data_IF_804421412748
#
_entry.id   IF_804421412748
#
_cell.length_a   1.000
_cell.length_b   1.000
_cell.length_c   1.000
_cell.angle_alpha   90.00
_cell.angle_beta   90.00
_cell.angle_gamma   90.00
#
_symmetry.space_group_name_H-M   'P 1'
#
loop_
_entity.id
_entity.type
_entity.pdbx_description
1 polymer ?
#
# COMPACT_ATOMS: atom_id res chain seq x y z
N UNK A 1 -5.90 2.98 -16.22
CA UNK A 1 -5.61 4.12 -15.97
C UNK A 1 -3.97 3.71 -16.17
N UNK A 2 -2.72 4.87 -16.45
CA UNK A 2 -1.88 4.58 -15.97
C UNK A 2 -1.15 4.92 -14.53
N UNK A 3 -0.20 4.33 -13.54
CA UNK A 3 0.36 4.58 -12.58
C UNK A 3 -0.20 6.36 -11.98
N UNK A 4 0.41 7.24 -12.35
CA UNK A 4 0.09 8.59 -12.05
C UNK A 4 -1.56 8.98 -12.20
N UNK A 5 -2.18 8.35 -13.47
CA UNK A 5 -3.43 8.81 -13.01
C UNK A 5 -4.60 8.00 -11.63
N UNK A 6 -3.63 6.99 -11.42
CA UNK A 6 -4.47 6.11 -10.44
C UNK A 6 -3.78 7.31 -9.31
N UNK A 7 -2.92 7.44 -9.10
CA UNK A 7 -2.52 7.70 -7.83
C UNK A 7 -3.38 9.42 -7.51
N UNK A 8 -3.36 10.36 -8.53
CA UNK A 8 -4.11 11.41 -8.46
C UNK A 8 -6.02 11.05 -8.41
N UNK A 9 -6.12 10.02 -8.82
CA UNK A 9 -7.71 9.67 -8.99
C UNK A 9 -7.74 9.16 -7.31
N UNK A 10 -6.93 8.96 -6.53
CA UNK A 10 -7.14 8.25 -5.03
C UNK A 10 -6.85 9.98 -4.04
N UNK A 11 -5.82 11.05 -4.78
CA UNK A 11 -5.71 12.13 -4.11
C UNK A 11 -7.47 13.18 -4.33
N UNK A 12 -7.79 12.70 -5.39
CA UNK A 12 -9.32 13.74 -5.54
C UNK A 12 -10.46 13.19 -4.93
N UNK A 13 -10.24 11.65 -4.63
CA UNK A 13 -11.66 11.07 -4.39
C UNK A 13 -11.52 10.37 -3.25
N UNK A 14 -10.54 10.09 -2.81
CA UNK A 14 -10.49 9.09 -1.36
C UNK A 14 -10.90 9.98 -0.15
N UNK A 15 -10.44 10.88 0.20
CA UNK A 15 -10.84 11.91 1.18
C UNK A 15 -12.61 12.07 1.75
N UNK A 16 -13.52 12.33 0.40
CA UNK A 16 -14.39 12.25 0.40
C UNK A 16 -15.07 11.00 1.11
N UNK A 17 -14.84 10.26 0.26
CA UNK A 17 -15.20 8.91 0.20
C UNK A 17 -15.11 8.13 1.73
N UNK A 18 -13.84 8.61 2.52
CA UNK A 18 -13.59 7.85 3.68
C UNK A 18 -14.56 8.60 5.10
N UNK A 19 -14.77 9.80 4.65
CA UNK A 19 -15.85 10.56 5.36
C UNK A 19 -16.88 9.97 5.13
N UNK A 20 -17.86 10.22 3.87
CA UNK A 20 -19.00 10.10 3.88
C UNK A 20 -19.64 8.73 3.63
N UNK A 21 -18.70 7.90 3.09
CA UNK A 21 -18.99 6.77 2.44
C UNK A 21 -19.13 5.01 3.54
N UNK A 22 -19.34 3.92 3.42
CA UNK A 22 -18.90 2.79 4.14
C UNK A 22 -17.88 2.27 2.72
N UNK A 23 -16.61 1.37 3.39
CA UNK A 23 -16.06 0.87 2.36
C UNK A 23 -16.39 0.04 1.82
N UNK A 24 -17.18 -1.13 2.50
CA UNK A 24 -18.09 -1.79 1.94
C UNK A 24 -19.06 -1.54 0.56
N UNK A 25 -18.93 -2.17 -0.83
CA UNK A 25 -18.93 -1.89 -1.59
C UNK A 25 -18.62 -0.55 -2.77
N UNK A 26 -18.05 0.26 -2.17
CA UNK A 26 -17.56 1.04 -2.98
C UNK A 26 -16.88 1.45 -4.11
N UNK A 27 -17.19 2.58 -4.74
CA UNK A 27 -16.49 2.07 -6.46
C UNK A 27 -15.27 2.82 -6.31
N UNK A 28 -14.76 3.69 -5.92
CA UNK A 28 -13.76 4.00 -5.15
C UNK A 28 -12.30 2.80 -4.90
N UNK A 29 -13.03 2.33 -3.34
CA UNK A 29 -12.18 1.37 -3.09
C UNK A 29 -11.81 -0.13 -3.94
N UNK A 30 -13.03 -0.20 -4.95
CA UNK A 30 -12.40 -0.70 -5.82
C UNK A 30 -11.39 -0.90 -6.98
N UNK A 31 -11.90 0.21 -7.72
CA UNK A 31 -10.70 0.67 -8.74
C UNK A 31 -9.36 1.16 -8.16
N UNK A 32 -9.27 1.36 -7.14
CA UNK A 32 -8.09 1.28 -6.60
C UNK A 32 -7.52 0.41 -6.60
N UNK A 33 -8.07 -0.71 -5.58
CA UNK A 33 -7.53 -2.22 -5.73
C UNK A 33 -7.30 -2.89 -6.81
N UNK A 34 -8.18 -2.97 -8.01
CA UNK A 34 -7.98 -3.32 -8.99
C UNK A 34 -6.94 -2.30 -10.19
N UNK A 35 -7.25 -1.34 -10.06
CA UNK A 35 -6.19 0.08 -11.04
C UNK A 35 -4.62 0.01 -10.05
N UNK A 36 -4.34 -0.47 -8.88
CA UNK A 36 -2.75 -0.98 -8.62
C UNK A 36 -2.19 -1.82 -9.32
N UNK A 37 -3.26 -3.24 -9.53
CA UNK A 37 -3.08 -4.21 -10.03
C UNK A 37 -2.44 -4.03 -11.31
N UNK A 38 -2.95 -3.51 -12.14
CA UNK A 38 -2.40 -3.06 -13.53
C UNK A 38 -1.85 -2.39 -13.82
N UNK A 39 -2.05 -0.83 -13.14
CA UNK A 39 -1.40 0.74 -13.57
C UNK A 39 -0.13 0.48 -13.28
N UNK A 40 0.66 -0.30 -12.04
CA UNK A 40 2.14 -0.46 -11.59
C UNK A 40 2.62 -1.58 -13.33
N UNK A 41 3.80 -0.64 -13.57
CA UNK A 41 4.26 -1.12 -14.62
C UNK A 41 5.25 -2.72 -14.44
N UNK A 42 4.38 -3.52 -14.11
CA UNK A 42 4.86 -4.97 -13.93
C UNK A 42 5.97 -5.33 -15.00
N UNK A 43 6.00 -5.29 -16.13
CA UNK A 43 6.80 -5.35 -17.07
C UNK A 43 7.73 -4.71 -17.36
N UNK A 44 7.81 -3.60 -16.71
CA UNK A 44 9.54 -2.88 -16.43
C UNK A 44 10.20 -3.65 -14.67
N UNK A 45 9.17 -4.42 -14.02
CA UNK A 45 9.80 -4.48 -12.85
C UNK A 45 10.24 -6.25 -12.91
N UNK A 46 9.15 -6.88 -14.00
CA UNK A 46 9.43 -8.43 -14.57
C UNK A 46 9.13 -9.30 -13.00
N UNK A 47 8.92 -10.95 -13.46
CA UNK A 47 8.34 -11.43 -12.65
C UNK A 47 8.42 -12.05 -11.17
N UNK A 48 9.60 -11.37 -10.93
CA UNK A 48 10.60 -11.18 -9.41
C UNK A 48 9.44 -10.43 -8.25
N UNK A 49 8.79 -9.65 -8.71
CA UNK A 49 8.08 -8.87 -8.00
C UNK A 49 6.52 -8.93 -7.92
N UNK A 50 6.09 -8.74 -6.97
CA UNK A 50 4.41 -8.62 -6.34
C UNK A 50 4.05 -7.46 -6.00
N UNK A 51 3.00 -6.79 -6.76
CA UNK A 51 2.46 -5.56 -5.96
C UNK A 51 1.53 -5.95 -5.19
N UNK A 52 1.23 -5.72 -4.19
CA UNK A 52 -0.10 -5.07 -3.36
C UNK A 52 -0.11 -3.82 -2.74
N UNK A 53 -1.77 -3.76 -2.48
CA UNK A 53 -2.27 -2.63 -2.36
C UNK A 53 -2.76 -2.66 -1.02
N UNK A 54 -3.50 -1.27 -0.55
CA UNK A 54 -4.54 -1.72 0.70
C UNK A 54 -4.80 -0.29 0.88
N UNK A 55 -6.91 -0.31 1.03
CA UNK A 55 -7.16 0.72 1.56
C UNK A 55 -7.71 0.37 3.06
N UNK A 56 -7.41 -0.38 3.50
CA UNK A 56 -7.52 -1.03 4.70
C UNK A 56 -8.69 -2.52 4.57
N UNK A 57 -9.14 -3.23 6.18
CA UNK A 57 -9.85 -4.32 5.93
C UNK A 57 -10.90 -4.42 6.66
N UNK A 58 -12.52 -4.54 6.26
CA UNK A 58 -13.34 -4.23 6.67
C UNK A 58 -13.51 -2.66 7.17
N UNK A 59 -13.04 -2.16 7.01
CA UNK A 59 -12.97 -0.40 7.53
C UNK A 59 -11.80 0.29 6.18
N UNK A 60 -12.21 1.34 5.95
CA UNK A 60 -11.26 2.06 5.52
C UNK A 60 -9.92 2.60 6.40
N UNK A 61 -9.03 2.51 5.76
CA UNK A 61 -7.43 2.80 5.94
C UNK A 61 -7.18 4.62 6.26
N UNK A 62 -6.93 5.29 7.48
CA UNK A 62 -6.50 6.40 7.38
C UNK A 62 -5.17 6.75 6.31
N UNK A 63 -4.61 5.87 6.09
CA UNK A 63 -3.34 5.89 5.11
C UNK A 63 -3.32 4.69 3.68
N UNK A 64 -4.05 5.35 2.75
CA UNK A 64 -3.90 3.92 2.21
C UNK A 64 -2.48 4.01 1.44
N UNK A 65 -2.36 2.84 0.79
CA UNK A 65 -0.97 2.41 -0.09
C UNK A 65 -0.77 1.50 -0.64
N UNK A 66 0.34 1.88 -1.90
CA UNK A 66 0.85 0.62 -2.48
C UNK A 66 2.17 -0.22 -2.54
N UNK A 67 2.27 -1.07 -2.83
CA UNK A 67 3.53 -2.15 -2.56
C UNK A 67 4.24 -2.19 -3.30
N UNK A 68 5.41 -2.88 -3.54
CA UNK A 68 6.24 -3.33 -4.64
C UNK A 68 6.97 -3.96 -3.64
N UNK A 69 7.10 -5.42 -3.40
CA UNK A 69 7.87 -6.57 -3.37
C UNK A 69 8.36 -7.46 -4.19
N UNK A 70 9.62 -7.33 -3.46
CA UNK A 70 10.51 -8.16 -4.44
C UNK A 70 10.18 -9.74 -3.60
N UNK A 71 9.97 -11.12 -4.48
CA UNK A 71 9.61 -12.26 -3.59
C UNK A 71 10.91 -12.69 -3.31
N UNK A 72 11.75 -12.64 -3.54
CA UNK A 72 13.25 -13.78 -2.90
C UNK A 72 12.89 -12.85 -1.67
N UNK A 73 12.86 -11.22 -1.31
CA UNK A 73 13.21 -11.07 0.26
C UNK A 73 11.24 -11.07 1.11
N UNK A 74 10.27 -10.47 0.27
CA UNK A 74 9.09 -10.87 1.23
C UNK A 74 8.07 -10.62 0.18
N UNK A 75 6.65 -11.26 0.02
CA UNK A 75 5.56 -11.01 -0.85
C UNK A 75 4.05 -9.97 0.43
N UNK A 76 4.57 -9.84 1.45
CA UNK A 76 3.99 -8.70 2.44
C UNK A 76 4.82 -7.90 3.10
N UNK A 77 3.54 -6.32 3.16
CA UNK A 77 4.49 -5.29 3.93
C UNK A 77 4.73 -5.33 5.37
N UNK A 78 4.73 -6.78 5.75
CA UNK A 78 4.67 -7.23 7.63
C UNK A 78 5.83 -7.63 7.46
N UNK A 79 6.93 -8.03 6.46
CA UNK A 79 8.05 -8.93 6.70
C UNK A 79 9.03 -8.26 5.50
N UNK A 80 10.41 -7.89 5.50
CA UNK A 80 11.35 -7.96 4.99
C UNK A 80 11.36 -6.48 4.83
N UNK A 81 12.02 -5.82 3.10
CA UNK A 81 11.58 -4.28 3.11
C UNK A 81 10.80 -4.35 1.83
N UNK A 82 10.00 -3.37 1.76
CA UNK A 82 9.22 -3.26 0.84
C UNK A 82 9.77 -1.81 -0.06
N UNK A 83 9.34 -1.64 -1.60
CA UNK A 83 9.04 -0.03 -1.75
C UNK A 83 7.37 0.12 -1.58
N UNK A 84 7.29 1.31 -0.90
CA UNK A 84 5.74 1.68 -0.66
C UNK A 84 5.69 3.27 -1.03
N UNK A 85 4.55 3.31 -1.94
CA UNK A 85 3.54 4.54 -2.18
C UNK A 85 2.63 4.75 -1.13
N UNK A 86 3.05 6.05 -0.41
CA UNK A 86 2.05 5.89 1.16
C UNK A 86 1.49 7.42 0.51
N UNK A 87 0.13 7.27 0.68
CA UNK A 87 -0.50 8.42 0.90
C UNK A 87 -0.51 9.48 1.97
N UNK A 88 -0.73 10.69 1.82
CA UNK A 88 -0.67 11.39 2.97
C UNK A 88 -1.98 11.53 3.81
N UNK A 89 -2.04 11.50 4.94
CA UNK A 89 -3.79 11.87 5.76
C UNK A 89 -4.67 12.71 5.57
N UNK A 90 -3.89 13.47 4.57
CA UNK A 90 -4.76 14.57 4.20
C UNK A 90 -5.08 14.61 2.66
N UNK A 91 -4.37 13.35 2.64
CA UNK A 91 -5.26 12.67 0.54
C UNK A 91 -3.90 13.94 -0.30
N UNK A 92 -3.86 14.50 0.07
CA UNK A 92 -3.06 15.71 -1.05
C UNK A 92 -1.76 15.24 -1.56
N UNK A 93 -1.15 14.14 -0.82
CA UNK A 93 0.15 13.56 -1.85
C UNK A 93 0.09 12.53 -1.38
N UNK A 94 1.53 11.91 -1.90
CA UNK A 94 2.24 10.56 -1.91
C UNK A 94 3.73 10.45 -1.79
N UNK A 95 3.96 9.89 -0.99
CA UNK A 95 5.63 9.64 -0.85
C UNK A 95 6.21 8.11 -1.54
N UNK A 96 6.91 8.53 -2.28
CA UNK A 96 7.96 7.25 -2.50
C UNK A 96 8.84 6.82 -0.80
N UNK A 97 8.34 5.95 0.07
CA UNK A 97 9.65 5.00 0.39
C UNK A 97 10.17 3.72 0.75
N UNK A 98 10.98 3.30 1.49
CA UNK A 98 11.85 2.09 1.78
C UNK A 98 11.00 1.72 3.02
N UNK A 99 10.21 1.10 3.27
CA UNK A 99 9.58 0.65 4.59
C UNK A 99 10.11 -0.94 4.57
N UNK A 100 10.25 -1.01 6.02
CA UNK A 100 10.79 -2.62 6.94
C UNK A 100 9.16 -3.01 7.50
N UNK A 101 9.31 -4.07 7.55
CA UNK A 101 8.01 -5.01 7.67
C UNK A 101 8.57 -5.70 9.60
N UNK A 102 8.17 -4.38 10.05
CA UNK A 102 8.29 -4.95 11.95
C UNK A 102 7.53 -5.93 12.28
N UNK A 103 6.01 -6.17 11.63
CA UNK A 103 5.40 -6.83 12.32
C UNK A 103 6.16 -8.46 12.75
N UNK A 104 6.45 -9.22 11.11
CA UNK A 104 7.08 -9.98 11.52
C UNK A 104 8.44 -10.00 12.67
N UNK A 105 9.53 -9.20 12.59
CA UNK A 105 10.53 -8.85 13.49
C UNK A 105 10.00 -8.67 15.23
N UNK A 106 8.55 -7.96 15.28
CA UNK A 106 7.66 -8.66 16.45
C UNK A 106 7.54 -9.66 16.80
N UNK A 107 6.97 -10.36 16.39
CA UNK A 107 6.12 -11.57 16.31
C UNK A 107 6.81 -12.70 16.36
N UNK A 108 8.44 -12.39 16.41
CA UNK A 108 9.38 -13.76 16.32
C UNK A 108 10.80 -13.69 17.17
N UNK A 109 11.07 -12.11 17.53
CA UNK A 109 12.10 -11.86 18.27
C UNK A 109 11.54 -10.99 19.42
N UNK A 110 11.08 -11.89 21.01
CA UNK A 110 10.15 -11.18 21.33
C UNK A 110 11.20 -10.55 22.67
N UNK A 111 13.18 -10.63 22.55
CA UNK A 111 14.13 -9.64 23.18
C UNK A 111 14.42 -8.33 22.53
N UNK A 112 13.78 -7.38 23.32
CA UNK A 112 13.57 -6.31 22.88
C UNK A 112 15.20 -5.26 23.01
N UNK A 113 16.73 -6.04 23.43
CA UNK A 113 18.08 -5.88 23.18
C UNK A 113 18.23 -6.01 21.79
N UNK A 114 17.79 -6.47 20.85
CA UNK A 114 18.48 -6.88 19.61
C UNK A 114 17.44 -6.51 18.07
N UNK A 115 16.11 -5.83 18.30
CA UNK A 115 15.47 -5.76 17.73
C UNK A 115 15.81 -3.79 17.30
N UNK A 116 15.55 -3.23 15.92
CA UNK A 116 15.45 -1.87 15.53
C UNK A 116 14.65 -1.39 15.96
N UNK A 117 15.24 -0.03 17.17
CA UNK A 117 14.02 0.90 17.69
C UNK A 117 13.72 2.04 16.83
#
# INVERSE_FOLDING_TARGET
MDFVALLKYMQENYGEQITNHPMAGNEVAKNFKQGAKTAVPIALLGEDYKVSASIGKGVWANVPWIAVHDKAISTSVKQGVNIVYLFTNDYNGVYLSLNQGYTFINDNYKDTKTTLK
#
